data_IF_626866754523
#
_entry.id   IF_626866754523
#
_cell.length_a   1.000
_cell.length_b   1.000
_cell.length_c   1.000
_cell.angle_alpha   90.00
_cell.angle_beta   90.00
_cell.angle_gamma   90.00
#
_symmetry.space_group_name_H-M   'P 1'
#
loop_
_entity.id
_entity.type
_entity.pdbx_description
1 polymer ?
#
# COMPACT_ATOMS: atom_id res chain seq x y z
N UNK A 1 -3.93 -17.89 14.39
CA UNK A 1 -4.21 -18.30 12.98
C UNK A 1 -4.45 -16.75 11.76
N UNK A 2 -3.85 -16.73 10.73
CA UNK A 2 -3.38 -15.98 9.54
C UNK A 2 -4.36 -16.38 8.52
N UNK A 3 -5.31 -15.60 7.86
CA UNK A 3 -5.88 -15.61 6.72
C UNK A 3 -5.23 -14.77 5.83
N UNK A 4 -4.54 -14.85 4.67
CA UNK A 4 -4.30 -14.14 3.46
C UNK A 4 -5.50 -14.07 2.80
N UNK A 5 -5.81 -13.02 2.38
CA UNK A 5 -6.73 -12.96 1.58
C UNK A 5 -6.64 -11.76 0.40
N UNK A 6 -6.00 -12.82 -0.80
CA UNK A 6 -6.02 -12.25 -2.26
C UNK A 6 -5.98 -12.56 -4.04
N UNK A 7 -6.38 -11.86 -4.80
CA UNK A 7 -7.14 -12.08 -5.82
C UNK A 7 -6.13 -12.71 -6.73
N UNK A 8 -4.74 -12.47 -6.78
CA UNK A 8 -3.68 -12.79 -7.20
C UNK A 8 -3.86 -12.15 -8.72
N UNK A 9 -4.25 -10.83 -9.14
CA UNK A 9 -4.18 -10.23 -9.74
C UNK A 9 -2.60 -9.77 -10.19
N UNK A 10 -1.84 -9.32 -9.52
CA UNK A 10 -0.68 -8.94 -9.23
C UNK A 10 0.66 -10.52 -8.63
N UNK A 11 -0.11 -11.07 -7.83
CA UNK A 11 0.49 -11.61 -7.22
C UNK A 11 0.98 -13.05 -8.05
N UNK A 12 2.79 -13.18 -7.89
CA UNK A 12 3.23 -14.26 -8.56
C UNK A 12 3.29 -15.42 -7.38
N UNK A 13 2.52 -16.78 -7.88
CA UNK A 13 3.22 -18.11 -7.21
C UNK A 13 4.22 -18.33 -7.42
N UNK A 14 5.25 -18.61 -6.49
CA UNK A 14 6.42 -18.54 -6.45
C UNK A 14 6.80 -19.69 -5.03
N UNK A 15 7.66 -20.27 -5.16
CA UNK A 15 8.42 -21.36 -3.96
C UNK A 15 8.31 -20.34 -2.51
N UNK A 16 8.32 -19.22 -2.55
CA UNK A 16 8.18 -18.52 -1.39
C UNK A 16 6.68 -18.62 -0.92
N UNK A 17 5.42 -18.21 -1.87
CA UNK A 17 4.36 -18.25 -1.12
C UNK A 17 4.17 -19.64 -1.38
N UNK A 18 4.49 -20.76 -1.67
CA UNK A 18 4.05 -22.27 -1.64
C UNK A 18 4.49 -22.81 0.29
N UNK A 19 5.83 -21.90 0.35
CA UNK A 19 6.74 -21.83 1.83
C UNK A 19 5.82 -21.10 2.83
N UNK A 20 4.91 -19.94 2.67
CA UNK A 20 4.10 -19.38 3.25
C UNK A 20 2.53 -20.42 3.68
N UNK A 21 2.24 -20.95 2.21
CA UNK A 21 0.89 -21.63 2.32
C UNK A 21 1.42 -22.99 3.23
N UNK A 22 2.40 -23.31 3.08
CA UNK A 22 2.66 -24.61 3.98
C UNK A 22 3.24 -23.88 5.19
N UNK A 23 3.32 -22.92 5.71
CA UNK A 23 3.16 -22.56 7.12
C UNK A 23 1.99 -22.79 8.45
N UNK A 24 2.27 -23.83 9.16
CA UNK A 24 1.18 -24.24 10.15
C UNK A 24 0.25 -22.91 10.72
N UNK A 25 -1.22 -22.68 10.51
CA UNK A 25 -2.09 -21.45 11.34
C UNK A 25 -1.82 -20.56 10.01
N UNK A 26 -1.48 -20.70 8.78
CA UNK A 26 -1.93 -19.76 8.11
C UNK A 26 -2.67 -20.34 6.64
N UNK A 27 -3.39 -19.74 5.78
CA UNK A 27 -4.32 -19.72 5.06
C UNK A 27 -4.45 -19.17 3.78
N UNK A 28 -4.02 -19.63 3.22
CA UNK A 28 -3.98 -18.71 1.75
C UNK A 28 -5.42 -18.65 0.80
N UNK A 29 -6.60 -17.82 0.57
CA UNK A 29 -7.38 -17.81 0.22
C UNK A 29 -7.28 -16.64 -1.23
N UNK A 30 -7.89 -17.40 -1.97
CA UNK A 30 -8.29 -16.28 -3.18
C UNK A 30 -9.76 -15.95 -3.12
N UNK A 31 -9.63 -14.51 -2.72
CA UNK A 31 -10.67 -13.83 -2.48
C UNK A 31 -10.32 -12.51 -3.25
N UNK A 32 -11.66 -11.96 -3.47
CA UNK A 32 -11.87 -10.22 -4.04
C UNK A 32 -12.23 -9.61 -3.14
N UNK A 33 -11.95 -8.64 -2.70
CA UNK A 33 -12.90 -8.07 -1.61
C UNK A 33 -13.94 -7.26 -1.90
N UNK A 34 -14.49 -6.82 -3.34
CA UNK A 34 -15.08 -6.71 -4.59
C UNK A 34 -15.89 -7.93 -4.48
N UNK A 35 -15.98 -9.20 -4.69
CA UNK A 35 -17.00 -10.29 -4.90
C UNK A 35 -17.55 -10.85 -3.34
N UNK A 36 -18.60 -10.53 -3.59
CA UNK A 36 -19.46 -11.17 -2.24
C UNK A 36 -19.24 -12.73 -1.82
N UNK A 37 -18.99 -13.42 -2.95
CA UNK A 37 -19.17 -14.66 -3.11
C UNK A 37 -18.09 -15.54 -2.23
N UNK A 38 -16.81 -14.61 -2.73
CA UNK A 38 -15.20 -14.86 -2.38
C UNK A 38 -14.70 -14.32 -0.90
N UNK A 39 -15.58 -13.29 -0.76
CA UNK A 39 -15.62 -12.33 0.84
C UNK A 39 -16.15 -13.61 1.39
N UNK A 40 -17.14 -14.33 1.38
CA UNK A 40 -18.44 -15.39 2.35
C UNK A 40 -17.37 -16.26 2.94
N UNK A 41 -16.09 -16.51 2.04
CA UNK A 41 -15.04 -17.63 2.20
C UNK A 41 -14.10 -17.32 3.64
N UNK A 42 -14.48 -16.36 3.97
CA UNK A 42 -13.56 -15.28 5.15
C UNK A 42 -14.33 -15.68 6.28
N UNK A 43 -13.44 -15.72 7.68
CA UNK A 43 -14.58 -15.83 8.78
C UNK A 43 -14.60 -14.37 9.47
N UNK A 44 -15.12 -14.56 10.42
CA UNK A 44 -16.15 -13.23 11.03
C UNK A 44 -15.69 -12.81 12.62
N UNK A 45 -14.58 -13.29 12.94
CA UNK A 45 -14.20 -13.17 14.38
C UNK A 45 -12.60 -12.81 14.33
N UNK A 46 -11.73 -12.10 12.96
CA UNK A 46 -10.28 -11.41 13.29
C UNK A 46 -10.41 -10.61 14.20
N UNK A 47 -9.81 -10.34 15.08
CA UNK A 47 -8.88 -9.48 15.96
C UNK A 47 -8.63 -8.32 15.18
N UNK A 48 -7.56 -8.58 14.21
CA UNK A 48 -6.46 -7.60 13.75
C UNK A 48 -7.01 -7.96 11.90
N UNK A 49 -7.84 -6.93 11.52
CA UNK A 49 -7.25 -6.67 10.16
C UNK A 49 -6.73 -5.57 9.19
N UNK A 50 -5.12 -6.46 8.77
CA UNK A 50 -4.56 -6.00 8.17
C UNK A 50 -5.02 -5.41 6.16
N UNK A 51 -5.78 -4.26 6.01
CA UNK A 51 -5.64 -3.29 4.59
C UNK A 51 -4.82 -3.23 4.17
N UNK A 52 -4.36 -3.97 3.11
CA UNK A 52 -3.41 -3.66 1.86
C UNK A 52 -3.65 -3.46 0.26
N UNK A 53 -4.59 -4.48 0.12
CA UNK A 53 -5.57 -4.38 -1.00
C UNK A 53 -5.68 -3.10 -1.47
N UNK A 54 -5.33 -3.01 -2.72
CA UNK A 54 -5.39 -1.81 -3.75
C UNK A 54 -4.64 -1.93 -4.82
N UNK A 55 -5.29 -1.22 -5.94
CA UNK A 55 -4.47 -1.17 -7.28
C UNK A 55 -3.49 0.10 -7.05
N UNK A 56 -2.40 -0.25 -7.35
CA UNK A 56 -1.19 0.63 -6.98
C UNK A 56 0.03 -0.04 -8.56
N UNK A 57 1.11 1.54 -8.67
CA UNK A 57 2.22 0.93 -9.46
C UNK A 57 1.56 1.94 -10.48
N UNK A 58 3.00 3.01 -10.63
CA UNK A 58 3.03 4.29 -11.77
C UNK A 58 2.20 3.57 -12.89
N UNK A 59 2.42 3.03 -13.64
CA UNK A 59 1.90 2.77 -14.89
C UNK A 59 0.86 2.62 -15.19
N UNK A 60 -0.61 1.79 -13.95
CA UNK A 60 -1.84 1.76 -13.56
C UNK A 60 -2.38 3.06 -13.68
N UNK A 61 -1.92 3.85 -12.79
CA UNK A 61 -1.96 5.03 -12.09
C UNK A 61 -1.85 5.89 -13.19
N UNK A 62 -0.97 5.84 -14.14
CA UNK A 62 -1.02 6.94 -15.43
C UNK A 62 -2.19 6.30 -16.68
N UNK A 63 -2.60 4.73 -16.90
CA UNK A 63 -3.28 4.86 -18.21
C UNK A 63 -4.19 4.61 -17.39
N UNK A 64 -4.76 4.32 -16.27
CA UNK A 64 -6.10 3.92 -15.88
C UNK A 64 -6.36 4.91 -14.84
N UNK A 65 -6.28 6.33 -14.64
CA UNK A 65 -6.52 6.77 -13.15
C UNK A 65 -8.02 6.77 -12.72
N UNK A 66 -9.00 6.86 -13.68
CA UNK A 66 -10.52 6.49 -13.23
C UNK A 66 -10.67 5.00 -12.55
N UNK A 67 -10.34 3.83 -12.79
CA UNK A 67 -10.54 2.59 -12.50
C UNK A 67 -9.62 2.66 -11.28
N UNK A 68 -8.53 3.08 -11.49
CA UNK A 68 -7.22 3.07 -10.14
C UNK A 68 -8.47 3.91 -8.79
N UNK A 69 -9.10 5.29 -9.06
CA UNK A 69 -9.82 6.04 -7.95
C UNK A 69 -11.21 5.16 -7.55
N UNK A 70 -11.76 4.74 -8.86
CA UNK A 70 -12.63 4.00 -8.17
C UNK A 70 -12.66 2.77 -7.45
N UNK A 71 -12.35 2.15 -7.75
CA UNK A 71 -11.64 0.50 -7.46
C UNK A 71 -11.08 1.10 -5.89
N UNK A 72 -10.04 1.28 -6.20
CA UNK A 72 -9.69 1.72 -4.88
C UNK A 72 -10.53 2.12 -3.32
N UNK A 73 -11.26 2.90 -3.68
CA UNK A 73 -12.87 3.49 -3.25
C UNK A 73 -13.28 2.57 -2.63
N UNK A 74 -14.03 1.84 -3.84
CA UNK A 74 -14.83 0.76 -3.44
C UNK A 74 -13.94 -0.77 -2.28
N UNK A 75 -12.77 -0.87 -2.92
CA UNK A 75 -11.83 -1.95 -2.07
C UNK A 75 -12.21 -1.46 -0.56
N UNK A 76 -11.45 0.11 0.03
CA UNK A 76 -11.57 0.67 1.16
C UNK A 76 -12.96 0.68 1.64
N UNK A 77 -14.16 0.90 1.07
CA UNK A 77 -15.76 0.60 1.61
C UNK A 77 -16.10 -0.59 1.84
N UNK A 78 -15.61 -1.38 0.96
CA UNK A 78 -16.14 -3.08 1.43
C UNK A 78 -15.05 -3.78 2.28
N UNK A 79 -13.85 -3.45 2.54
CA UNK A 79 -12.83 -3.66 3.29
C UNK A 79 -13.40 -3.18 5.10
N UNK A 80 -13.68 -1.55 5.24
CA UNK A 80 -14.44 -1.50 6.49
C UNK A 80 -15.84 -2.30 6.71
N UNK A 81 -16.96 -2.20 5.86
CA UNK A 81 -17.59 -2.91 6.14
C UNK A 81 -17.81 -4.72 6.22
N UNK A 82 -16.81 -4.96 5.77
CA UNK A 82 -15.94 -6.67 6.22
C UNK A 82 -15.53 -6.63 7.88
N UNK A 83 -14.79 -5.42 8.29
CA UNK A 83 -14.13 -5.05 9.48
C UNK A 83 -15.69 -4.84 10.42
N UNK A 84 -16.64 -4.24 10.30
CA UNK A 84 -17.89 -4.04 10.66
C UNK A 84 -18.99 -5.73 11.36
N UNK A 85 -18.59 -6.53 10.30
CA UNK A 85 -18.88 -7.46 10.81
C UNK A 85 -18.24 -8.30 11.55
N UNK A 86 -17.20 -8.10 12.06
CA UNK A 86 -16.30 -9.08 12.65
C UNK A 86 -16.03 -8.99 14.19
N UNK A 87 -16.78 -9.94 14.59
CA UNK A 87 -16.97 -9.72 16.25
C UNK A 87 -16.44 -9.73 17.66
N UNK A 88 -14.51 -9.98 16.92
CA UNK A 88 -13.64 -9.78 18.05
C UNK A 88 -12.38 -8.74 17.22
N UNK A 89 -12.96 -7.58 16.61
CA UNK A 89 -12.26 -7.22 15.97
C UNK A 89 -11.61 -6.17 17.27
N UNK A 90 -10.04 -6.09 17.54
CA UNK A 90 -9.74 -5.19 18.34
C UNK A 90 -8.64 -4.33 17.36
N UNK A 91 -8.72 -4.39 15.89
CA UNK A 91 -7.97 -3.45 15.67
C UNK A 91 -8.13 -3.41 13.72
N UNK A 92 -8.21 -2.47 12.45
CA UNK A 92 -8.14 -1.91 11.39
C UNK A 92 -7.20 -1.51 10.94
N UNK A 93 -5.99 -1.70 10.66
CA UNK A 93 -4.43 -1.09 9.79
C UNK A 93 -5.03 -1.22 8.22
N UNK A 94 -5.20 0.54 8.38
CA UNK A 94 -5.27 0.70 6.84
C UNK A 94 -3.73 1.38 6.23
N UNK A 95 -3.64 0.86 5.05
CA UNK A 95 -2.63 1.07 4.81
C UNK A 95 -2.39 2.08 3.69
N UNK A 96 -2.17 3.80 4.01
CA UNK A 96 -1.85 5.12 3.07
C UNK A 96 -1.14 5.13 2.48
N UNK A 97 -0.63 6.56 2.28
CA UNK A 97 0.92 6.49 1.54
C UNK A 97 1.42 7.59 1.83
N UNK A 98 2.38 7.87 2.11
CA UNK A 98 3.15 9.04 1.87
C UNK A 98 2.44 10.38 0.75
N UNK A 99 2.42 9.65 -0.56
CA UNK A 99 1.96 10.61 -1.50
C UNK A 99 0.59 11.84 -1.13
N UNK A 100 0.04 11.31 0.09
CA UNK A 100 -1.04 12.29 0.24
C UNK A 100 -0.72 13.62 0.69
N UNK A 101 0.95 14.13 1.30
CA UNK A 101 1.82 15.02 1.26
C UNK A 101 2.04 16.08 0.03
N UNK A 102 1.87 15.34 -1.27
CA UNK A 102 2.39 15.68 -2.25
C UNK A 102 1.74 17.25 -2.73
N UNK A 103 0.30 17.44 -2.47
CA UNK A 103 -0.28 19.09 -2.29
C UNK A 103 0.46 19.76 -1.15
N UNK A 104 0.37 19.09 0.18
CA UNK A 104 1.12 20.20 0.89
C UNK A 104 2.20 20.50 0.64
N UNK A 105 3.41 19.87 0.50
CA UNK A 105 4.45 19.84 0.11
C UNK A 105 4.77 20.88 -1.38
N UNK A 106 3.58 20.84 -2.14
CA UNK A 106 3.86 22.16 -3.63
C UNK A 106 3.19 23.11 -3.22
N UNK A 107 2.38 23.58 -2.30
CA UNK A 107 1.84 24.71 -2.21
C UNK A 107 1.91 25.61 -0.76
N UNK A 108 2.40 24.52 0.36
CA UNK A 108 2.32 25.31 1.83
C UNK A 108 4.04 25.12 2.31
N UNK A 109 4.82 25.63 2.80
CA UNK A 109 5.91 25.60 3.54
C UNK A 109 5.58 25.02 4.99
N UNK A 110 5.49 23.41 4.53
CA UNK A 110 6.35 22.22 5.82
C UNK A 110 7.27 21.92 5.82
N UNK A 111 7.25 21.40 7.04
CA UNK A 111 8.74 20.96 7.55
C UNK A 111 9.04 19.29 7.55
N UNK A 112 10.53 19.21 7.08
CA UNK A 112 10.94 18.19 7.12
C UNK A 112 12.17 17.84 8.07
N UNK A 113 11.97 16.79 8.55
CA UNK A 113 10.80 15.61 8.57
C UNK A 113 9.48 15.95 8.91
N UNK A 114 8.09 15.82 7.85
CA UNK A 114 7.26 16.25 7.97
C UNK A 114 6.57 15.42 8.96
N UNK A 115 5.45 16.47 9.83
CA UNK A 115 4.96 15.57 11.37
C UNK A 115 3.55 15.39 10.29
N UNK A 116 2.71 14.31 10.89
CA UNK A 116 1.34 13.60 10.97
C UNK A 116 0.03 14.51 10.52
N UNK A 117 0.22 15.53 10.99
CA UNK A 117 -0.76 16.39 11.79
C UNK A 117 -1.33 17.61 10.49
N UNK A 118 -0.19 17.67 9.57
CA UNK A 118 0.38 18.92 8.88
C UNK A 118 -1.42 18.94 7.95
N UNK A 119 -1.96 19.43 7.80
CA UNK A 119 -2.81 20.27 6.37
C UNK A 119 -2.41 19.32 5.35
N UNK A 120 -3.86 18.49 4.74
CA UNK A 120 -3.23 18.05 3.19
C UNK A 120 -4.31 18.56 2.56
N UNK A 121 -3.34 19.06 1.40
CA UNK A 121 -3.39 19.73 0.05
C UNK A 121 -3.81 18.54 -0.83
N UNK A 122 -4.64 18.78 -1.89
CA UNK A 122 -5.00 18.10 -2.73
C UNK A 122 -3.62 18.96 -4.31
N UNK A 123 -3.35 17.94 -4.94
CA UNK A 123 -3.04 18.54 -6.57
C UNK A 123 -3.58 18.72 -7.61
N UNK A 124 -3.51 18.62 -8.61
CA UNK A 124 -4.40 19.16 -9.94
C UNK A 124 -5.10 18.04 -10.00
N UNK A 125 -6.22 17.99 -10.00
CA UNK A 125 -7.50 17.12 -10.27
C UNK A 125 -7.57 16.78 -10.85
N UNK A 126 -6.86 16.75 -12.76
CA UNK A 126 -7.17 16.21 -14.05
C UNK A 126 -5.70 15.54 -14.25
N UNK A 127 -4.69 15.72 -13.01
CA UNK A 127 -3.05 14.82 -13.09
C UNK A 127 -3.34 13.38 -12.83
N UNK A 128 -2.89 12.43 -13.57
CA UNK A 128 -3.78 11.35 -13.34
C UNK A 128 -2.94 10.59 -12.05
N UNK A 129 -1.94 11.06 -11.46
CA UNK A 129 -1.79 10.49 -9.86
C UNK A 129 -2.54 10.99 -9.30
N UNK A 130 -2.59 11.79 -9.27
CA UNK A 130 -4.15 12.50 -8.05
C UNK A 130 -4.95 11.60 -7.52
N UNK A 131 -5.69 10.77 -8.56
CA UNK A 131 -6.81 9.43 -8.43
C UNK A 131 -5.94 8.98 -7.38
N UNK A 132 -4.63 7.90 -7.58
CA UNK A 132 -4.30 7.36 -6.24
C UNK A 132 -4.36 8.05 -5.22
N UNK A 133 -3.76 9.47 -4.67
CA UNK A 133 -3.34 10.31 -3.49
C UNK A 133 -4.95 10.44 -2.98
N UNK A 134 -6.02 10.72 -3.70
CA UNK A 134 -7.20 11.16 -3.43
C UNK A 134 -7.86 9.64 -2.73
N UNK A 135 -7.61 8.51 -3.58
CA UNK A 135 -8.11 7.27 -2.73
C UNK A 135 -7.33 7.06 -1.55
N UNK A 136 -6.32 7.51 -1.43
CA UNK A 136 -6.36 7.10 -0.28
C UNK A 136 -6.18 7.92 1.09
N UNK A 137 -6.56 9.49 0.59
CA UNK A 137 -7.04 10.22 1.23
C UNK A 137 -8.38 9.84 1.79
N UNK A 138 -9.17 9.42 0.44
CA UNK A 138 -10.75 9.07 1.01
C UNK A 138 -10.58 7.86 1.86
N UNK A 139 -10.06 7.14 1.66
CA UNK A 139 -9.59 5.74 2.50
C UNK A 139 -9.36 6.07 4.13
N UNK A 140 -8.55 7.27 4.45
CA UNK A 140 -8.30 7.75 5.38
C UNK A 140 -9.42 8.08 6.47
N UNK A 141 -9.74 9.14 5.53
CA UNK A 141 -11.56 9.86 6.01
C UNK A 141 -12.23 8.88 6.25
N UNK A 142 -12.58 7.63 5.51
CA UNK A 142 -13.78 6.81 5.76
C UNK A 142 -12.96 6.04 6.98
N UNK A 143 -11.88 5.68 7.60
CA UNK A 143 -11.32 5.21 8.92
C UNK A 143 -11.62 5.86 9.69
N UNK A 144 -11.36 7.23 9.68
CA UNK A 144 -12.02 8.49 11.15
C UNK A 144 -13.66 8.48 11.16
N UNK A 145 -14.47 8.03 10.25
CA UNK A 145 -15.62 8.33 10.27
C UNK A 145 -16.55 6.91 10.44
N UNK A 146 -15.59 5.70 10.00
CA UNK A 146 -16.07 4.67 10.36
C UNK A 146 -16.99 4.01 11.57
N UNK A 147 -16.20 4.30 12.74
CA UNK A 147 -16.36 4.27 14.35
C UNK A 147 -15.55 2.59 14.64
N UNK A 148 -14.92 2.44 13.93
CA UNK A 148 -14.16 1.49 14.31
C UNK A 148 -12.57 1.70 15.00
N UNK A 149 -12.06 0.96 15.66
CA UNK A 149 -10.85 0.83 16.04
C UNK A 149 -9.77 0.63 15.10
N UNK A 150 -9.01 1.74 14.80
CA UNK A 150 -8.05 1.64 13.35
C UNK A 150 -6.77 2.16 14.13
N UNK A 151 -6.00 2.01 12.83
CA UNK A 151 -4.48 2.60 13.07
C UNK A 151 -4.12 3.23 11.64
N UNK A 152 -3.84 4.28 10.53
CA UNK A 152 -3.39 4.65 9.62
C UNK A 152 -1.60 4.44 9.47
N UNK A 153 -1.26 3.92 8.49
CA UNK A 153 -0.25 3.62 8.56
C UNK A 153 0.63 4.35 6.85
N UNK A 154 1.05 5.43 6.94
CA UNK A 154 1.60 6.21 5.70
C UNK A 154 3.24 6.04 5.26
N UNK A 155 2.99 5.00 4.66
CA UNK A 155 4.75 4.15 4.04
C UNK A 155 5.00 5.23 2.97
N UNK A 156 6.02 5.29 3.54
CA UNK A 156 7.67 5.95 2.52
C UNK A 156 7.40 4.95 1.44
N UNK A 157 8.98 4.99 0.59
CA UNK A 157 9.70 3.95 -0.05
C UNK A 157 10.02 2.73 0.63
N UNK A 158 9.38 1.70 0.63
CA UNK A 158 9.09 0.23 1.40
C UNK A 158 10.17 -0.50 0.46
N UNK A 159 11.31 -0.82 0.80
CA UNK A 159 12.11 -1.77 -0.14
C UNK A 159 12.93 -3.03 0.66
N UNK A 160 13.17 -4.31 0.03
CA UNK A 160 13.11 -5.50 0.37
C UNK A 160 12.97 -6.87 -0.36
N UNK A 161 13.61 -7.87 -0.01
CA UNK A 161 13.34 -9.27 -0.86
C UNK A 161 12.15 -9.00 -1.91
N UNK A 162 11.94 -9.60 -3.23
CA UNK A 162 10.99 -9.72 -3.77
C UNK A 162 10.35 -8.08 -4.34
N UNK A 163 10.66 -6.80 -3.79
CA UNK A 163 10.41 -5.65 -4.28
C UNK A 163 10.34 -5.78 -5.93
N UNK A 164 9.77 -5.53 -6.61
CA UNK A 164 9.24 -5.36 -7.83
C UNK A 164 10.32 -4.59 -8.44
N UNK A 165 10.66 -4.99 -10.15
CA UNK A 165 11.85 -4.64 -10.46
C UNK A 165 11.62 -3.37 -11.17
N UNK A 166 10.62 -2.45 -11.47
CA UNK A 166 10.46 -1.01 -11.94
C UNK A 166 10.12 -0.43 -10.69
N UNK A 167 11.41 -0.60 -10.17
CA UNK A 167 11.13 0.53 -8.41
C UNK A 167 12.89 0.81 -8.34
N UNK A 168 12.63 2.02 -8.15
CA UNK A 168 14.22 2.56 -8.12
C UNK A 168 15.55 1.97 -7.67
N UNK A 169 15.30 1.08 -6.49
CA UNK A 169 16.26 0.73 -5.79
C UNK A 169 16.54 -0.77 -6.40
N UNK A 170 15.81 -1.37 -7.21
CA UNK A 170 15.94 -2.66 -8.01
C UNK A 170 16.49 -2.07 -9.61
N UNK A 171 16.04 -1.27 -10.05
CA UNK A 171 16.61 -1.02 -11.35
C UNK A 171 17.90 0.23 -11.36
N UNK A 172 17.93 0.91 -10.49
CA UNK A 172 19.24 1.03 -9.96
C UNK A 172 20.62 0.08 -9.41
N UNK A 173 20.53 -0.98 -8.73
CA UNK A 173 20.95 -2.02 -8.62
C UNK A 173 21.73 -3.14 -10.05
N UNK A 174 20.30 -3.03 -10.63
CA UNK A 174 20.58 -3.63 -12.60
C UNK A 174 21.69 -3.09 -12.60
N UNK A 175 21.02 -1.89 -13.04
CA UNK A 175 21.99 -0.98 -13.84
C UNK A 175 23.40 -0.42 -13.29
N UNK A 176 23.97 -0.97 -11.95
CA UNK A 176 25.24 -0.92 -11.57
C UNK A 176 25.81 -2.05 -11.52
N UNK A 177 25.12 -3.22 -11.61
CA UNK A 177 25.59 -4.59 -12.21
C UNK A 177 26.10 -4.87 -13.26
N UNK A 178 25.69 -4.55 -14.13
CA UNK A 178 25.88 -4.19 -15.51
C UNK A 178 26.78 -3.14 -16.05
N UNK A 179 27.13 -2.11 -15.13
CA UNK A 179 28.13 -1.13 -15.61
C UNK A 179 29.66 -2.14 -15.83
N UNK A 180 30.35 -1.70 -16.51
CA UNK A 180 31.93 -2.09 -16.42
C UNK A 180 32.68 -1.42 -15.04
N UNK A 181 33.74 -2.01 -14.88
CA UNK A 181 34.20 -1.52 -13.51
C UNK A 181 34.52 0.71 -13.58
N UNK A 182 34.52 1.37 -14.52
CA UNK A 182 34.96 2.22 -14.39
C UNK A 182 33.80 2.81 -15.15
N UNK A 183 32.79 2.23 -15.19
CA UNK A 183 31.18 3.24 -16.05
C UNK A 183 30.54 3.82 -14.85
N UNK A 184 30.01 4.96 -15.78
CA UNK A 184 29.31 6.06 -15.12
C UNK A 184 27.45 5.51 -14.35
N UNK A 185 27.46 5.75 -13.38
CA UNK A 185 25.82 5.29 -13.53
C UNK A 185 25.24 7.10 -13.50
N UNK A 186 23.99 6.60 -15.04
CA UNK A 186 23.53 7.99 -15.51
C UNK A 186 22.24 7.29 -14.18
N UNK A 187 21.79 8.71 -13.71
CA UNK A 187 20.38 8.93 -12.85
C UNK A 187 19.45 10.11 -13.30
N UNK A 188 18.30 9.66 -13.05
CA UNK A 188 17.43 11.37 -13.71
C UNK A 188 17.74 12.05 -12.63
N UNK A 189 18.00 12.19 -11.11
CA UNK A 189 18.41 13.70 -10.64
C UNK A 189 19.54 12.81 -9.35
N UNK A 190 20.43 13.40 -9.10
CA UNK A 190 21.24 12.83 -7.95
C UNK A 190 20.90 13.68 -6.70
N UNK A 191 20.16 14.91 -6.69
CA UNK A 191 19.70 15.73 -5.64
C UNK A 191 18.56 15.57 -4.90
N UNK A 192 17.80 14.53 -5.56
CA UNK A 192 16.38 13.88 -5.00
C UNK A 192 16.68 13.13 -3.80
N UNK A 193 15.85 13.49 -2.91
CA UNK A 193 16.32 12.85 -1.51
C UNK A 193 14.61 12.26 -1.14
N UNK A 194 14.72 10.96 -0.82
CA UNK A 194 13.53 9.80 -0.29
C UNK A 194 13.69 9.59 1.04
N UNK A 195 12.91 9.61 1.90
CA UNK A 195 12.57 8.13 3.09
C UNK A 195 12.69 6.75 2.28
N UNK A 196 13.77 5.81 3.18
CA UNK A 196 13.50 4.31 2.46
C UNK A 196 13.08 3.58 3.93
N UNK A 197 12.51 2.63 3.84
CA UNK A 197 12.23 1.75 5.26
C UNK A 197 12.85 0.00 4.56
N UNK A 198 13.20 -0.76 5.28
CA UNK A 198 13.42 -1.71 4.80
C UNK A 198 12.30 -2.90 5.79
N UNK A 199 11.92 -3.60 4.52
CA UNK A 199 10.89 -4.34 4.99
C UNK A 199 10.17 -5.01 6.34
N UNK A 200 11.54 -5.41 6.81
CA UNK A 200 11.63 -6.02 8.38
C UNK A 200 11.24 -5.32 9.30
N UNK A 201 11.75 -4.04 9.34
CA UNK A 201 11.67 -2.44 9.84
C UNK A 201 10.26 -1.95 9.95
N UNK A 202 9.60 -2.27 8.34
CA UNK A 202 8.25 -1.94 8.70
C UNK A 202 7.47 -3.05 9.15
N UNK A 203 7.49 -4.12 9.11
CA UNK A 203 6.85 -5.24 9.61
C UNK A 203 6.96 -5.16 10.97
N UNK A 204 7.67 -4.94 11.64
CA UNK A 204 7.94 -4.85 13.36
C UNK A 204 7.50 -3.22 13.85
N UNK A 205 7.34 -2.53 12.67
CA UNK A 205 5.88 -1.58 13.23
C UNK A 205 4.87 -1.74 13.32
N UNK A 206 4.42 -2.57 11.84
CA UNK A 206 2.65 -3.02 12.10
C UNK A 206 2.58 -3.89 12.83
N UNK A 207 3.22 -4.43 13.36
CA UNK A 207 3.50 -5.80 14.55
C UNK A 207 2.83 -5.42 16.28
N UNK A 208 4.10 -4.03 16.34
CA UNK A 208 3.74 -3.20 17.30
C UNK A 208 2.56 -2.15 17.52
#
# INVERSE_FOLDING_TARGET
>A
QIDIADNFSRAVRDPFLEEIEATKGVSLIDADILDEATVSLLGNDYAIIYQFAAIIGVRHVMERPYEVLHKNVLIQAKAIEFAKKQKALERFIFSSTSEIYAGSLKYMDIPIPTPEHVPIALTELDHPRTSYMLSKIYGESMCHQSGLPFTIVRPHNLYGPRMGQVHVLPELIKKARDLPIDGFLEVASIDHRRAFCFIDDAVEILRR
#
